data_IF_953379552761
#
_entry.id   IF_953379552761
#
_cell.length_a   1.000
_cell.length_b   1.000
_cell.length_c   1.000
_cell.angle_alpha   90.00
_cell.angle_beta   90.00
_cell.angle_gamma   90.00
#
_symmetry.space_group_name_H-M   'P 1'
#
loop_
_entity.id
_entity.type
_entity.pdbx_description
1 polymer ?
#
# COMPACT_ATOMS: atom_id res chain seq x y z
N UNK A 1 2.62 -14.59 26.79
CA UNK A 1 3.00 -15.50 25.83
C UNK A 1 1.19 -15.61 25.64
N UNK A 2 1.40 -16.33 24.47
CA UNK A 2 1.93 -16.05 22.87
C UNK A 2 0.77 -16.09 22.39
N UNK A 3 1.07 -14.66 21.28
CA UNK A 3 0.13 -13.90 20.24
C UNK A 3 0.30 -14.55 19.29
N UNK A 4 1.29 -15.52 19.00
CA UNK A 4 1.78 -16.13 17.51
C UNK A 4 0.78 -17.66 17.13
N UNK A 5 0.06 -17.92 18.02
CA UNK A 5 0.36 -19.79 17.83
C UNK A 5 -0.79 -20.12 16.70
N UNK A 6 -1.49 -18.61 15.83
CA UNK A 6 -1.69 -19.11 14.80
C UNK A 6 -0.89 -19.37 13.39
N UNK A 7 0.47 -19.41 14.05
CA UNK A 7 1.78 -19.57 12.91
C UNK A 7 2.94 -20.43 13.85
N UNK A 8 2.18 -20.81 14.69
CA UNK A 8 2.81 -22.27 15.41
C UNK A 8 2.87 -23.45 14.47
N UNK A 9 3.98 -23.66 14.95
CA UNK A 9 4.00 -25.30 13.73
C UNK A 9 4.31 -25.03 11.94
N UNK A 10 4.50 -23.60 11.58
CA UNK A 10 4.58 -23.29 10.36
C UNK A 10 6.45 -23.20 10.35
N UNK A 11 6.71 -23.84 9.39
CA UNK A 11 7.80 -23.33 8.70
C UNK A 11 8.41 -21.92 7.89
N UNK A 12 8.67 -20.84 9.08
CA UNK A 12 8.97 -19.74 8.67
C UNK A 12 10.47 -19.53 7.80
N UNK A 13 11.31 -20.82 8.09
CA UNK A 13 12.50 -20.05 7.56
C UNK A 13 12.65 -19.76 6.11
N UNK A 14 11.76 -20.67 4.99
CA UNK A 14 11.94 -20.23 4.29
C UNK A 14 11.73 -18.35 3.40
N UNK A 15 10.62 -17.82 4.61
CA UNK A 15 10.93 -16.18 4.33
C UNK A 15 11.69 -15.32 4.03
N UNK A 16 13.03 -15.96 5.00
CA UNK A 16 14.29 -15.35 4.91
C UNK A 16 14.50 -15.31 3.00
N UNK A 17 14.22 -16.21 2.53
CA UNK A 17 15.10 -16.43 1.14
C UNK A 17 13.97 -15.65 0.08
N UNK A 18 13.21 -14.98 0.61
CA UNK A 18 12.32 -14.52 -0.35
C UNK A 18 12.49 -13.28 -0.77
N UNK A 19 12.55 -12.53 -2.42
CA UNK A 19 13.93 -11.83 -3.12
C UNK A 19 13.11 -10.44 -2.53
N UNK A 20 13.57 -9.41 -1.86
CA UNK A 20 13.28 -8.29 -1.86
C UNK A 20 13.20 -7.48 -2.63
N UNK A 21 12.28 -6.25 -2.87
CA UNK A 21 12.07 -5.61 -4.18
C UNK A 21 11.69 -4.26 -3.83
N UNK A 22 11.92 -3.26 -4.57
CA UNK A 22 10.59 -1.77 -4.74
C UNK A 22 10.41 -1.69 -5.90
N UNK A 23 8.91 -1.08 -5.27
CA UNK A 23 7.74 -0.50 -6.49
C UNK A 23 8.74 0.82 -7.15
N UNK A 24 7.54 1.05 -8.13
CA UNK A 24 7.81 2.52 -9.31
C UNK A 24 7.85 3.73 -7.70
N UNK A 25 8.52 4.43 -7.56
CA UNK A 25 8.62 5.74 -6.94
C UNK A 25 7.16 6.54 -7.35
N UNK A 26 6.35 6.30 -8.35
CA UNK A 26 5.38 7.24 -8.48
C UNK A 26 4.18 6.06 -8.18
N UNK A 27 4.13 4.77 -7.67
CA UNK A 27 3.47 4.22 -7.62
C UNK A 27 2.49 5.04 -6.00
N UNK A 28 0.75 5.71 -6.31
CA UNK A 28 0.30 6.37 -5.17
C UNK A 28 -0.74 5.49 -4.04
N UNK A 29 -0.71 3.93 -4.67
CA UNK A 29 -2.00 3.03 -4.42
C UNK A 29 -1.30 1.85 -3.88
N UNK A 30 -0.18 1.87 -4.16
CA UNK A 30 0.14 0.41 -3.49
C UNK A 30 1.23 0.78 -2.85
N UNK A 31 1.87 0.60 -1.58
CA UNK A 31 2.85 0.21 -0.71
C UNK A 31 3.68 -0.74 -0.48
N UNK A 32 2.83 -1.98 -0.27
CA UNK A 32 3.92 -3.32 -0.67
C UNK A 32 2.85 -4.03 -1.01
N UNK A 33 3.70 -4.99 -1.90
CA UNK A 33 2.90 -6.25 -2.57
C UNK A 33 3.89 -7.47 -2.49
N UNK A 34 3.26 -8.55 -2.26
CA UNK A 34 3.66 -9.99 -2.56
C UNK A 34 3.54 -9.90 -4.12
N UNK A 35 4.80 -10.78 -5.54
CA UNK A 35 4.58 -11.54 -6.36
C UNK A 35 4.69 -12.52 -5.86
N UNK A 36 3.57 -13.79 -6.79
CA UNK A 36 4.28 -15.23 -6.91
C UNK A 36 4.35 -15.35 -8.49
N UNK A 37 5.53 -16.59 -8.57
CA UNK A 37 6.13 -16.64 -9.99
C UNK A 37 5.01 -17.12 -10.50
N UNK A 38 4.94 -16.95 -11.90
CA UNK A 38 4.00 -17.00 -13.07
C UNK A 38 3.58 -18.33 -13.07
N UNK A 39 2.34 -18.74 -13.09
CA UNK A 39 1.44 -19.79 -13.92
C UNK A 39 1.20 -20.31 -12.12
N UNK A 40 1.46 -19.60 -10.89
CA UNK A 40 0.88 -19.81 -9.67
C UNK A 40 -0.45 -19.31 -9.04
N UNK A 41 -1.51 -20.63 -9.18
CA UNK A 41 -2.91 -20.17 -8.81
C UNK A 41 -3.06 -19.81 -7.38
N UNK A 42 -3.41 -18.37 -6.94
CA UNK A 42 -3.65 -18.09 -5.54
C UNK A 42 -4.60 -18.63 -4.68
N UNK A 43 -5.95 -19.31 -5.14
CA UNK A 43 -6.54 -19.83 -4.69
C UNK A 43 -5.98 -21.41 -4.30
N UNK A 44 -5.03 -21.57 -4.46
CA UNK A 44 -4.19 -22.72 -3.55
C UNK A 44 -4.45 -22.72 -2.54
N UNK A 45 -4.40 -23.88 -1.68
CA UNK A 45 -4.65 -24.00 -0.27
C UNK A 45 -3.18 -23.98 0.67
N UNK A 46 -2.13 -24.59 -0.74
CA UNK A 46 -0.71 -25.18 -0.49
C UNK A 46 0.11 -23.93 -0.37
N UNK A 47 0.02 -22.61 -0.54
CA UNK A 47 1.13 -21.57 -1.65
C UNK A 47 1.59 -21.67 0.30
N UNK A 48 3.11 -21.30 -0.67
CA UNK A 48 4.44 -21.28 0.14
C UNK A 48 5.03 -20.22 0.03
N UNK A 49 6.28 -20.13 0.31
CA UNK A 49 7.32 -18.64 0.45
C UNK A 49 8.13 -19.29 -1.15
N UNK A 50 8.13 -20.73 -1.60
CA UNK A 50 8.45 -20.82 -2.48
C UNK A 50 7.74 -20.23 -4.05
N UNK A 51 6.80 -20.42 -3.46
CA UNK A 51 5.99 -19.66 -4.69
C UNK A 51 5.96 -18.06 -5.02
N UNK A 52 6.55 -17.66 -4.08
CA UNK A 52 6.63 -16.02 -3.88
C UNK A 52 8.11 -15.80 -5.01
N UNK A 53 7.96 -15.00 -6.20
CA UNK A 53 9.34 -14.59 -7.11
C UNK A 53 9.80 -12.77 -6.03
N UNK A 54 8.93 -12.39 -5.47
CA UNK A 54 9.41 -11.22 -4.77
C UNK A 54 8.43 -10.53 -4.06
N UNK A 55 8.66 -10.16 -2.23
CA UNK A 55 8.17 -9.00 -2.18
C UNK A 55 8.71 -7.54 -1.95
N UNK A 56 8.23 -6.52 -2.24
CA UNK A 56 8.28 -5.37 -2.61
C UNK A 56 7.19 -4.37 -1.67
N UNK A 57 8.00 -3.39 -1.57
CA UNK A 57 8.04 -2.36 -0.62
C UNK A 57 8.00 -0.82 -1.51
N UNK A 58 6.98 0.14 -0.89
CA UNK A 58 7.23 1.44 -1.86
C UNK A 58 8.61 2.44 -1.26
N UNK A 59 9.84 2.51 -2.37
CA UNK A 59 11.02 3.27 -1.81
C UNK A 59 10.84 4.35 -0.81
N UNK A 60 9.71 5.42 -0.77
CA UNK A 60 9.11 5.90 0.21
C UNK A 60 9.30 5.66 1.71
N UNK A 61 8.82 4.05 2.13
CA UNK A 61 8.19 3.87 2.99
C UNK A 61 10.02 3.46 3.73
N UNK A 62 10.83 3.46 3.23
CA UNK A 62 11.95 3.03 3.45
C UNK A 62 12.56 3.96 3.74
N UNK A 63 12.24 4.89 4.07
CA UNK A 63 12.61 6.61 5.10
C UNK A 63 12.40 6.58 6.35
N UNK A 64 13.50 6.97 7.06
CA UNK A 64 13.38 7.23 8.44
C UNK A 64 11.66 7.40 9.36
N UNK A 65 11.46 8.47 8.37
CA UNK A 65 9.80 8.88 8.76
C UNK A 65 8.51 7.74 8.80
N UNK A 66 9.24 6.98 7.84
CA UNK A 66 7.70 5.90 7.57
C UNK A 66 8.71 4.56 8.04
N UNK A 67 9.47 4.03 8.36
CA UNK A 67 10.37 3.25 8.79
C UNK A 67 9.63 1.67 9.88
N UNK A 68 8.67 2.38 10.67
CA UNK A 68 7.46 1.56 11.26
C UNK A 68 6.62 0.99 10.78
N UNK A 69 6.42 2.12 9.50
CA UNK A 69 5.32 1.33 8.27
C UNK A 69 5.65 0.42 7.53
N UNK A 70 6.96 0.86 7.11
CA UNK A 70 7.58 -0.63 6.43
C UNK A 70 7.49 -1.92 6.75
N UNK A 71 8.14 -1.74 8.09
CA UNK A 71 8.24 -3.31 8.79
C UNK A 71 6.77 -3.78 8.76
N UNK A 72 5.60 -2.67 9.52
CA UNK A 72 4.21 -3.39 8.91
C UNK A 72 4.11 -4.06 7.98
N UNK A 73 4.56 -2.93 6.74
CA UNK A 73 4.04 -3.37 5.56
C UNK A 73 4.68 -5.72 5.27
N UNK A 74 6.40 -5.19 5.55
CA UNK A 74 6.83 -6.34 5.34
C UNK A 74 6.59 -7.45 5.86
N UNK A 75 5.51 -7.51 7.32
CA UNK A 75 4.90 -8.20 7.99
C UNK A 75 3.34 -8.45 7.06
N UNK A 76 2.88 -7.75 6.57
CA UNK A 76 1.65 -7.84 5.74
C UNK A 76 1.80 -8.83 4.46
N UNK A 77 3.38 -8.45 4.03
CA UNK A 77 3.43 -8.88 2.71
C UNK A 77 3.88 -10.67 2.83
N UNK A 78 4.33 -10.53 4.38
CA UNK A 78 4.75 -12.29 4.49
C UNK A 78 3.65 -12.83 5.13
N UNK A 79 2.70 -12.72 5.34
CA UNK A 79 1.50 -13.15 5.38
C UNK A 79 1.11 -13.69 4.22
N UNK A 80 1.26 -13.09 3.18
CA UNK A 80 0.82 -13.16 1.82
C UNK A 80 1.73 -14.37 0.98
N UNK A 81 3.15 -14.36 1.22
CA UNK A 81 4.31 -15.21 1.14
C UNK A 81 3.90 -16.73 2.09
N UNK A 82 3.35 -16.63 3.11
CA UNK A 82 2.76 -17.63 3.72
C UNK A 82 1.53 -18.51 3.27
N UNK A 83 0.61 -17.44 2.49
CA UNK A 83 -0.46 -18.53 1.78
C UNK A 83 -1.41 -17.99 2.13
N UNK A 84 -1.54 -16.59 2.56
CA UNK A 84 -2.72 -15.94 3.44
C UNK A 84 -3.24 -15.17 1.95
N UNK A 85 -3.15 -15.79 0.61
CA UNK A 85 -3.42 -14.58 0.12
C UNK A 85 -4.61 -13.73 -0.19
N UNK A 86 -5.63 -14.30 0.29
CA UNK A 86 -6.71 -13.30 0.44
C UNK A 86 -7.20 -12.54 2.17
N UNK A 87 -7.59 -11.19 1.86
CA UNK A 87 -7.73 -10.24 2.99
C UNK A 87 -8.54 -11.08 4.04
N UNK A 88 -9.41 -12.13 4.47
CA UNK A 88 -10.34 -12.93 4.82
C UNK A 88 -10.20 -12.56 6.63
N UNK A 89 -11.34 -13.36 7.47
CA UNK A 89 -10.65 -13.10 8.72
C UNK A 89 -9.37 -13.67 9.72
N UNK A 90 -9.15 -14.94 8.79
CA UNK A 90 -7.79 -15.66 9.12
C UNK A 90 -6.66 -14.60 9.13
N UNK A 91 -6.92 -13.64 7.81
CA UNK A 91 -5.24 -12.90 7.69
C UNK A 91 -5.65 -11.77 8.30
N UNK A 92 -6.94 -11.11 8.56
CA UNK A 92 -6.85 -10.11 9.56
C UNK A 92 -7.16 -10.48 11.38
N UNK A 93 -6.60 -11.65 11.77
CA UNK A 93 -6.82 -11.98 12.85
C UNK A 93 -4.92 -12.35 12.85
N UNK A 94 -4.19 -12.72 11.71
CA UNK A 94 -2.78 -13.09 12.17
C UNK A 94 -2.01 -11.53 11.58
N UNK A 95 -2.84 -10.83 11.20
CA UNK A 95 -2.59 -8.84 11.36
C UNK A 95 -2.49 -8.33 12.45
N UNK A 96 -3.32 -8.71 12.74
CA UNK A 96 -3.46 -8.00 14.16
C UNK A 96 -2.87 -8.52 15.43
N UNK A 97 -2.09 -9.07 15.37
CA UNK A 97 -0.71 -9.89 15.90
C UNK A 97 0.64 -9.02 15.91
N UNK A 98 0.57 -8.01 14.83
CA UNK A 98 1.31 -6.78 14.59
C UNK A 98 1.40 -6.03 15.94
N UNK A 99 2.66 -5.63 16.54
CA UNK A 99 2.64 -5.26 18.18
C UNK A 99 2.16 -3.95 17.91
N UNK A 100 2.18 -3.20 17.00
CA UNK A 100 2.46 -1.14 16.54
C UNK A 100 0.94 -1.32 16.00
N UNK A 101 0.39 -0.58 16.68
CA UNK A 101 -1.04 -0.45 15.99
C UNK A 101 -0.59 1.12 15.30
N UNK A 102 -0.34 1.72 15.86
CA UNK A 102 0.53 3.29 15.36
C UNK A 102 1.03 3.29 13.88
N UNK A 103 1.88 2.27 14.20
CA UNK A 103 1.98 1.66 12.47
C UNK A 103 1.30 1.07 11.07
N UNK A 104 0.16 0.04 11.77
CA UNK A 104 -0.91 -0.14 11.04
C UNK A 104 -1.79 1.10 10.42
N UNK A 105 -2.18 2.06 11.62
CA UNK A 105 -2.88 3.35 11.02
C UNK A 105 -1.99 4.34 10.03
N UNK A 106 -0.95 4.31 9.71
CA UNK A 106 0.03 5.25 9.07
C UNK A 106 0.13 5.13 7.72
N UNK A 107 -0.93 4.31 7.20
CA UNK A 107 -1.55 3.78 5.70
C UNK A 107 -2.08 5.23 5.34
N UNK A 108 -2.51 5.32 5.93
CA UNK A 108 -3.88 6.84 5.54
C UNK A 108 -2.35 8.30 5.08
N UNK A 109 -1.72 8.10 6.36
CA UNK A 109 -1.14 9.70 5.90
C UNK A 109 0.05 8.96 5.05
N UNK A 110 0.30 8.03 5.06
CA UNK A 110 1.74 7.86 3.79
C UNK A 110 0.52 8.23 2.64
N UNK A 111 -0.48 7.20 2.42
CA UNK A 111 -1.54 7.60 0.87
C UNK A 111 -1.41 9.39 0.94
N UNK A 112 -1.95 10.09 1.55
CA UNK A 112 -1.86 11.18 1.37
C UNK A 112 -0.44 11.69 1.23
N UNK A 113 0.33 11.41 1.98
CA UNK A 113 2.18 11.63 1.65
C UNK A 113 2.41 11.55 0.15
N UNK A 114 2.07 10.34 -0.62
CA UNK A 114 2.42 9.61 -2.03
C UNK A 114 1.48 10.56 -2.74
N UNK A 115 0.51 10.79 -3.06
CA UNK A 115 -0.14 11.53 -3.63
C UNK A 115 -0.46 13.20 -3.52
N UNK A 116 -0.06 13.99 -2.92
CA UNK A 116 0.83 15.39 -2.33
C UNK A 116 2.17 15.45 -3.45
N UNK A 117 2.86 13.99 -3.17
CA UNK A 117 4.47 14.58 -4.01
C UNK A 117 4.28 14.09 -4.92
N UNK A 118 3.52 12.98 -5.90
CA UNK A 118 2.94 12.95 -7.07
C UNK A 118 1.53 14.23 -7.64
N UNK A 119 1.65 14.91 -7.01
CA UNK A 119 0.37 15.86 -7.70
C UNK A 119 0.95 16.90 -8.96
N UNK A 120 1.02 17.33 -10.00
CA UNK A 120 1.25 18.75 -10.58
C UNK A 120 -0.22 19.12 -10.94
N UNK A 121 -1.24 19.06 -10.57
CA UNK A 121 -2.18 19.72 -10.73
C UNK A 121 -3.06 20.04 -9.88
N UNK A 122 -3.93 21.17 -9.07
CA UNK A 122 -5.01 21.25 -8.33
C UNK A 122 -6.33 21.47 -9.70
N UNK A 123 -7.19 20.63 -9.12
CA UNK A 123 -8.63 20.72 -9.67
C UNK A 123 -9.06 21.77 -8.52
N UNK A 124 -9.61 22.96 -8.90
CA UNK A 124 -10.29 23.63 -8.04
C UNK A 124 -11.51 23.86 -8.40
N UNK A 125 -12.86 24.26 -7.49
CA UNK A 125 -13.98 25.00 -7.54
C UNK A 125 -13.89 26.29 -7.95
N UNK A 126 -14.59 27.01 -9.02
CA UNK A 126 -14.65 28.77 -9.37
C UNK A 126 -15.42 28.98 -8.73
N UNK A 127 -16.72 28.69 -7.67
CA UNK A 127 -17.92 28.87 -7.03
C UNK A 127 -17.43 28.84 -5.69
N UNK A 128 -16.93 27.98 -5.17
CA UNK A 128 -16.73 27.80 -3.53
C UNK A 128 -15.14 27.57 -3.02
N UNK A 129 -14.84 27.38 -4.22
CA UNK A 129 -12.80 27.55 -4.21
C UNK A 129 -12.47 26.60 -3.67
N UNK A 130 -13.12 25.37 -3.25
CA UNK A 130 -12.77 24.17 -2.81
C UNK A 130 -11.52 23.51 -4.15
N UNK A 131 -10.77 22.54 -3.46
CA UNK A 131 -9.54 22.16 -4.45
C UNK A 131 -8.74 20.83 -3.75
N UNK A 132 -8.23 20.13 -4.62
CA UNK A 132 -7.88 18.87 -4.36
C UNK A 132 -6.47 18.33 -5.30
N UNK A 133 -5.54 18.72 -4.74
CA UNK A 133 -4.24 18.12 -5.39
C UNK A 133 -4.43 16.60 -6.64
N UNK A 134 -3.93 16.91 -7.50
CA UNK A 134 -3.80 15.93 -8.68
C UNK A 134 -2.46 15.40 -9.63
N UNK A 135 -2.53 14.08 -9.62
CA UNK A 135 -0.93 13.76 -10.70
C UNK A 135 -1.79 14.32 -12.07
N UNK A 136 -2.85 14.14 -12.88
CA UNK A 136 -3.64 14.49 -14.09
C UNK A 136 -4.39 15.70 -13.90
N UNK A 137 -5.03 16.26 -15.11
CA UNK A 137 -5.37 17.76 -15.57
C UNK A 137 -7.14 16.79 -15.21
N UNK A 138 -7.62 18.31 -14.56
CA UNK A 138 -9.00 17.47 -14.96
C UNK A 138 -9.85 17.37 -16.07
N UNK A 139 -9.32 18.24 -16.80
CA UNK A 139 -9.88 18.61 -18.75
C UNK A 139 -11.14 18.42 -18.52
N UNK A 140 -11.85 19.65 -17.43
CA UNK A 140 -13.03 19.20 -17.74
C UNK A 140 -13.98 18.39 -17.74
N UNK A 141 -13.44 17.26 -17.14
CA UNK A 141 -14.14 15.79 -16.87
C UNK A 141 -14.92 15.81 -15.41
N UNK A 142 -14.70 16.77 -14.61
CA UNK A 142 -14.83 16.47 -13.28
C UNK A 142 -15.64 17.66 -12.99
N UNK A 143 -16.20 17.47 -12.11
CA UNK A 143 -17.71 18.62 -11.73
C UNK A 143 -16.99 18.85 -9.88
N UNK A 144 -17.37 19.80 -9.54
CA UNK A 144 -17.32 20.29 -8.02
C UNK A 144 -18.86 19.67 -7.48
N UNK A 145 -19.05 18.30 -6.53
CA UNK A 145 -20.14 18.04 -5.86
C UNK A 145 -21.33 18.81 -5.60
N UNK A 146 -20.41 20.11 -4.46
CA UNK A 146 -21.63 20.97 -3.91
C UNK A 146 -22.25 21.98 -5.02
N UNK A 147 -21.39 22.53 -5.99
CA UNK A 147 -22.06 24.02 -7.11
C UNK A 147 -21.81 23.21 -8.13
N UNK A 148 -21.78 21.98 -8.64
CA UNK A 148 -22.71 21.61 -9.71
C UNK A 148 -21.70 21.97 -11.21
N UNK A 149 -20.43 22.64 -10.86
CA UNK A 149 -19.36 23.29 -12.06
C UNK A 149 -18.65 22.35 -12.88
N UNK A 150 -18.37 22.78 -13.96
CA UNK A 150 -16.71 21.64 -13.97
C UNK A 150 -15.68 22.25 -13.12
N UNK A 151 -14.28 21.40 -13.31
CA UNK A 151 -13.65 21.87 -12.24
C UNK A 151 -12.70 22.84 -13.04
N UNK A 152 -11.58 24.03 -12.42
CA UNK A 152 -10.82 23.94 -13.45
C UNK A 152 -9.49 23.73 -13.05
N UNK A 153 -8.22 23.68 -14.03
CA UNK A 153 -6.66 23.21 -13.61
C UNK A 153 -6.35 24.27 -13.30
N UNK A 154 -5.50 24.49 -12.24
CA UNK A 154 -4.00 24.87 -12.03
C UNK A 154 -2.54 24.15 -11.64
N UNK A 155 -2.06 24.73 -12.60
CA UNK A 155 -0.57 24.02 -12.23
C UNK A 155 0.02 24.37 -11.21
N UNK A 156 0.70 22.93 -10.43
CA UNK A 156 0.89 23.28 -9.04
C UNK A 156 2.52 23.50 -9.76
N UNK A 157 3.44 24.52 -9.43
CA UNK A 157 5.30 24.61 -9.35
C UNK A 157 5.49 23.23 -8.05
N UNK A 158 6.57 22.91 -8.98
CA UNK A 158 7.23 21.72 -8.77
C UNK A 158 8.48 22.63 -7.71
N UNK A 159 8.69 22.86 -6.80
CA UNK A 159 9.75 23.47 -6.12
C UNK A 159 10.74 22.03 -6.14
#
# INVERSE_FOLDING_TARGET
>A
MSKMESLSGRNLKPLADVPLGTLRKNATRLHGVCRYNQGIDKRRTDLSPLDVKEVALHPESLKNEWIRYAEFLMFHEFLHALGFSGHNRTFRQLESHWPDTGAKEMGIEFSKYLRQRNAKFAWKCPNCYWQTKRSMRAAGRYICRTCRVKLVDFALTID
#
